data_IF_109663752802
#
_entry.id   IF_109663752802
#
_cell.length_a   1.000
_cell.length_b   1.000
_cell.length_c   1.000
_cell.angle_alpha   90.00
_cell.angle_beta   90.00
_cell.angle_gamma   90.00
#
_symmetry.space_group_name_H-M   'P 1'
#
loop_
_entity.id
_entity.type
_entity.pdbx_description
1 polymer ?
#
# COMPACT_ATOMS: atom_id res chain seq x y z
N UNK A 1 9.64 2.53 -31.96
CA UNK A 1 10.21 2.51 -30.88
C UNK A 1 9.29 2.20 -30.40
N UNK A 2 8.96 2.08 -30.75
CA UNK A 2 8.16 2.34 -29.77
C UNK A 2 8.38 2.05 -28.62
N UNK A 3 8.23 2.77 -28.26
CA UNK A 3 8.58 2.51 -27.35
C UNK A 3 7.88 2.13 -26.01
N UNK A 4 7.44 0.75 -25.82
CA UNK A 4 6.02 0.79 -25.43
C UNK A 4 6.91 0.67 -24.03
N UNK A 5 6.12 1.19 -23.20
CA UNK A 5 6.53 1.97 -21.67
C UNK A 5 5.31 0.94 -21.30
N UNK A 6 5.44 1.15 -19.25
CA UNK A 6 4.12 0.29 -18.82
C UNK A 6 2.97 0.97 -18.49
N UNK A 7 2.84 2.43 -19.25
CA UNK A 7 1.83 3.43 -19.32
C UNK A 7 1.44 2.95 -20.68
N UNK A 8 1.53 2.52 -21.42
CA UNK A 8 1.16 2.27 -23.12
C UNK A 8 0.38 1.01 -22.98
N UNK A 9 0.56 -0.10 -22.08
CA UNK A 9 0.02 -1.39 -21.82
C UNK A 9 -2.00 -1.27 -21.99
N UNK A 10 -2.24 -1.93 -22.83
CA UNK A 10 -3.55 -1.68 -22.98
C UNK A 10 -4.22 -2.38 -21.81
N UNK A 11 -3.97 -3.03 -20.81
CA UNK A 11 -4.30 -3.29 -19.60
C UNK A 11 -3.97 -2.57 -18.51
N UNK A 12 -5.19 -2.26 -17.30
CA UNK A 12 -4.21 -1.76 -15.83
C UNK A 12 -3.81 -2.58 -15.27
N UNK A 13 -3.04 -1.59 -14.50
CA UNK A 13 -1.44 -2.53 -13.85
C UNK A 13 -2.93 -3.11 -12.56
N UNK A 14 -2.71 -4.27 -11.85
CA UNK A 14 -2.98 -5.25 -10.58
C UNK A 14 -2.34 -4.61 -9.80
N UNK A 15 -2.48 -3.88 -8.64
CA UNK A 15 -1.72 -4.13 -7.09
C UNK A 15 -2.06 -4.69 -6.01
N UNK A 16 -1.49 -4.50 -4.85
CA UNK A 16 -1.98 -4.92 -3.93
C UNK A 16 -0.95 -3.79 -2.76
N UNK A 17 -1.99 -3.59 -1.71
CA UNK A 17 -1.16 -2.80 -0.49
C UNK A 17 -2.22 -3.26 0.71
N UNK A 18 -1.89 -2.84 1.70
CA UNK A 18 -2.60 -3.28 2.86
C UNK A 18 -2.04 -1.75 4.08
N UNK A 19 -3.09 -1.92 5.06
CA UNK A 19 -2.97 -1.53 6.55
C UNK A 19 -2.49 -2.85 6.97
N UNK A 20 -1.18 -2.15 7.70
CA UNK A 20 -1.03 -3.44 8.45
C UNK A 20 -0.70 -3.08 9.76
N UNK A 21 -1.20 -3.89 10.84
CA UNK A 21 -1.78 -3.19 11.79
C UNK A 21 -0.73 -3.99 12.83
N UNK A 22 -0.32 -3.79 14.17
CA UNK A 22 0.69 -3.79 15.10
C UNK A 22 -0.40 -4.56 16.47
N UNK A 23 0.72 -4.80 17.26
CA UNK A 23 -0.01 -5.37 18.34
C UNK A 23 -0.99 -4.10 19.26
N UNK A 24 -0.55 -2.97 19.15
CA UNK A 24 -1.28 -1.37 19.60
C UNK A 24 -2.39 -0.86 18.91
N UNK A 25 -2.60 -1.82 17.55
CA UNK A 25 -3.62 -1.20 16.52
C UNK A 25 -3.25 -0.05 15.87
N UNK A 26 -1.99 -0.23 15.88
CA UNK A 26 -1.52 1.02 15.00
C UNK A 26 -1.38 -0.07 13.49
N UNK A 27 -1.17 1.60 12.55
CA UNK A 27 -0.88 1.16 11.57
C UNK A 27 0.23 1.62 11.20
N UNK A 28 0.46 0.90 9.74
CA UNK A 28 2.07 1.10 9.45
C UNK A 28 1.88 2.26 8.13
N UNK A 29 2.65 3.13 8.09
CA UNK A 29 2.51 4.54 7.68
C UNK A 29 4.00 4.29 6.71
N UNK A 30 3.74 4.85 5.11
CA UNK A 30 5.04 5.00 4.86
C UNK A 30 5.22 6.08 3.89
N UNK A 31 6.40 6.78 3.61
CA UNK A 31 6.19 8.30 3.01
C UNK A 31 7.26 7.97 1.33
N UNK A 32 6.83 7.89 0.36
CA UNK A 32 6.87 7.39 -1.17
C UNK A 32 7.01 9.07 -1.74
N UNK A 33 8.51 9.07 -2.40
CA UNK A 33 8.26 10.29 -3.91
C UNK A 33 7.43 9.20 -5.21
N UNK A 34 7.06 8.16 -4.90
CA UNK A 34 6.31 7.88 -6.08
C UNK A 34 5.01 8.79 -6.00
N UNK A 35 5.02 8.71 -4.73
CA UNK A 35 3.11 9.38 -4.69
C UNK A 35 3.17 11.01 -3.75
N UNK A 36 4.10 11.52 -4.23
CA UNK A 36 4.31 12.98 -4.18
C UNK A 36 4.80 13.72 -2.81
N UNK A 37 5.33 12.44 -2.07
CA UNK A 37 5.76 12.60 -0.94
C UNK A 37 4.68 12.55 0.33
N UNK A 38 4.08 12.15 -0.19
CA UNK A 38 2.21 11.71 0.93
C UNK A 38 2.63 10.28 1.42
N UNK A 39 1.81 10.47 2.38
CA UNK A 39 2.04 9.20 3.41
C UNK A 39 1.44 8.18 2.82
N UNK A 40 1.88 6.82 2.77
CA UNK A 40 0.82 5.73 1.91
C UNK A 40 0.89 5.02 2.89
N UNK A 41 0.66 3.38 1.80
CA UNK A 41 0.86 2.07 2.75
C UNK A 41 1.76 1.44 1.70
N UNK A 42 2.24 0.48 2.57
CA UNK A 42 3.66 -0.52 1.79
C UNK A 42 2.45 -1.62 0.59
N UNK A 43 3.04 -1.68 -0.71
CA UNK A 43 2.50 -3.13 -1.42
C UNK A 43 3.00 -2.07 -2.84
N UNK A 44 2.49 -2.94 -3.99
CA UNK A 44 3.03 -3.06 -5.54
C UNK A 44 2.69 -4.24 -6.24
N UNK A 45 3.04 -4.19 -7.66
CA UNK A 45 2.57 -4.92 -8.58
C UNK A 45 2.51 -6.78 -8.54
N UNK A 46 1.37 -7.18 -8.77
CA UNK A 46 1.77 -8.56 -8.91
C UNK A 46 1.59 -9.25 -9.84
N UNK A 47 3.12 -9.89 -9.37
CA UNK A 47 3.68 -10.82 -10.37
C UNK A 47 2.99 -11.79 -10.97
N UNK A 48 2.83 -11.93 -12.37
CA UNK A 48 2.23 -13.17 -13.36
C UNK A 48 3.13 -14.70 -12.54
N UNK A 49 1.18 -15.21 -12.20
CA UNK A 49 1.65 -16.52 -11.25
C UNK A 49 1.53 -16.06 -9.66
N UNK A 50 1.65 -15.27 -9.03
CA UNK A 50 1.18 -14.95 -7.60
C UNK A 50 -0.58 -14.33 -7.52
N UNK A 51 -0.80 -14.76 -6.87
CA UNK A 51 -2.16 -14.91 -5.76
C UNK A 51 -2.00 -13.40 -5.31
N UNK A 52 -2.80 -12.44 -5.47
CA UNK A 52 -2.93 -11.12 -4.65
C UNK A 52 -2.41 -11.38 -3.12
N UNK A 53 -2.72 -12.16 -2.26
CA UNK A 53 -2.14 -12.38 -1.23
C UNK A 53 -0.78 -12.37 -0.79
N UNK A 54 -0.40 -13.68 -1.66
CA UNK A 54 1.11 -14.14 -2.29
C UNK A 54 1.87 -13.00 -2.41
N UNK A 55 1.49 -11.60 -3.40
CA UNK A 55 2.04 -10.67 -3.67
C UNK A 55 2.02 -9.84 -2.89
N UNK A 56 0.76 -9.57 -1.74
CA UNK A 56 1.04 -8.85 -0.30
C UNK A 56 2.00 -9.14 0.14
N UNK A 57 2.26 -10.34 0.89
CA UNK A 57 3.00 -11.10 1.75
C UNK A 57 4.40 -10.34 0.75
N UNK A 58 4.85 -10.89 -0.04
CA UNK A 58 5.90 -10.57 -0.79
C UNK A 58 6.40 -9.27 -0.52
N UNK A 59 5.33 -8.45 -0.80
CA UNK A 59 5.70 -6.70 -1.30
C UNK A 59 6.26 -6.15 0.13
N UNK A 60 5.13 -6.37 1.38
CA UNK A 60 5.47 -6.09 2.34
C UNK A 60 6.97 -6.66 3.05
N UNK A 61 7.25 -7.99 2.92
CA UNK A 61 8.48 -8.08 3.26
C UNK A 61 9.36 -7.74 2.56
N UNK A 62 9.45 -7.29 0.84
CA UNK A 62 10.30 -6.47 0.55
C UNK A 62 10.22 -5.26 1.01
N UNK A 63 9.40 -4.25 1.32
CA UNK A 63 9.43 -2.95 1.18
C UNK A 63 9.38 -2.83 2.60
N UNK A 64 8.96 -3.70 4.33
CA UNK A 64 9.27 -3.21 5.15
C UNK A 64 10.22 -4.20 6.61
N UNK A 65 10.33 -5.58 5.51
CA UNK A 65 10.76 -6.88 6.20
C UNK A 65 10.18 -7.07 7.56
N UNK A 66 8.25 -6.76 7.15
CA UNK A 66 7.41 -7.27 7.94
C UNK A 66 6.97 -8.40 7.42
N UNK A 67 6.75 -9.60 8.39
CA UNK A 67 6.07 -10.83 8.28
C UNK A 67 4.51 -10.32 8.48
N UNK A 68 3.26 -11.36 7.89
CA UNK A 68 2.02 -10.76 8.27
C UNK A 68 1.11 -12.28 7.94
N UNK A 69 0.03 -11.62 8.96
CA UNK A 69 -0.92 -12.53 9.03
C UNK A 69 -2.54 -11.88 8.83
N UNK A 70 -3.34 -12.58 8.86
CA UNK A 70 -4.94 -11.95 8.96
C UNK A 70 -5.15 -11.19 7.97
N UNK A 71 -4.69 -11.58 6.60
CA UNK A 71 -4.98 -10.81 5.33
C UNK A 71 -6.64 -10.69 5.20
N UNK A 72 -7.18 -9.62 5.28
CA UNK A 72 -8.50 -9.31 5.02
C UNK A 72 -8.37 -8.37 3.88
N UNK A 73 -9.27 -9.03 2.69
CA UNK A 73 -9.69 -8.12 1.25
C UNK A 73 -10.70 -6.53 1.98
N UNK A 74 -10.36 -5.60 1.85
CA UNK A 74 -11.65 -4.25 2.18
C UNK A 74 -11.93 -3.72 0.65
N UNK A 75 -11.48 -3.76 -0.06
CA UNK A 75 -11.85 -2.84 -1.63
C UNK A 75 -10.48 -2.70 -2.50
N UNK A 76 -11.24 -2.47 -3.53
CA UNK A 76 -10.47 -2.55 -4.52
C UNK A 76 -10.73 -0.93 -5.52
N UNK A 77 -9.67 -0.31 -5.79
CA UNK A 77 -9.95 1.35 -6.31
C UNK A 77 -9.34 1.17 -7.45
N UNK A 78 -10.11 1.67 -8.79
CA UNK A 78 -9.63 2.23 -10.07
C UNK A 78 -8.76 3.57 -9.71
N UNK A 79 -7.69 3.68 -9.89
CA UNK A 79 -6.56 4.43 -9.69
C UNK A 79 -6.28 4.98 -11.20
N UNK A 80 -6.82 5.97 -11.89
CA UNK A 80 -7.53 5.74 -13.35
C UNK A 80 -5.84 7.59 -13.54
N UNK A 81 -5.01 7.55 -14.03
CA UNK A 81 -3.75 8.59 -14.12
C UNK A 81 -3.96 9.27 -12.59
N UNK A 82 -3.52 9.59 -11.70
CA UNK A 82 -3.91 9.88 -10.42
C UNK A 82 -2.95 11.08 -10.27
N UNK A 83 -3.45 11.84 -9.90
CA UNK A 83 -2.31 13.22 -10.39
C UNK A 83 -1.77 13.27 -9.17
N UNK A 84 -0.98 12.31 -7.64
CA UNK A 84 -0.57 12.51 -7.29
C UNK A 84 0.89 11.48 -7.51
N UNK A 85 0.65 10.86 -8.44
CA UNK A 85 1.47 9.75 -8.66
C UNK A 85 2.72 10.17 -9.54
N UNK A 86 3.81 9.69 -9.70
CA UNK A 86 4.85 10.52 -10.17
C UNK A 86 4.93 10.39 -11.87
N UNK A 87 3.86 9.68 -12.51
CA UNK A 87 3.70 9.19 -13.72
C UNK A 87 2.62 8.90 -14.22
N UNK A 88 2.16 9.00 -14.97
CA UNK A 88 0.69 7.96 -16.15
C UNK A 88 0.68 7.21 -15.55
N UNK A 89 -0.33 6.45 -14.95
CA UNK A 89 -0.33 5.35 -14.75
C UNK A 89 -2.10 5.32 -14.67
N UNK A 90 -2.07 3.53 -15.03
CA UNK A 90 -3.37 3.19 -14.84
C UNK A 90 -3.76 1.99 -14.11
N UNK A 91 -3.93 2.13 -12.28
CA UNK A 91 -3.39 0.94 -11.38
C UNK A 91 -4.96 0.30 -11.22
N UNK A 92 -5.24 -0.56 -10.69
CA UNK A 92 -6.34 -1.61 -10.30
C UNK A 92 -5.75 -1.74 -8.61
N UNK A 93 -6.18 -1.29 -7.38
CA UNK A 93 -5.49 -0.92 -6.57
C UNK A 93 -6.46 -2.33 -5.40
N UNK A 94 -5.67 -3.32 -5.17
CA UNK A 94 -6.21 -4.34 -4.55
C UNK A 94 -6.36 -4.02 -2.76
N UNK A 95 -7.06 -3.64 -2.04
CA UNK A 95 -6.50 -2.96 -0.45
C UNK A 95 -7.22 -4.39 -0.08
N UNK A 96 -6.11 -4.08 1.58
CA UNK A 96 -6.34 -5.19 2.27
C UNK A 96 -5.90 -4.82 3.71
N UNK A 97 -6.39 -5.69 4.49
CA UNK A 97 -5.85 -5.04 5.97
C UNK A 97 -5.03 -6.33 6.76
N UNK A 98 -3.95 -6.44 7.36
CA UNK A 98 -3.48 -7.58 7.71
C UNK A 98 -2.74 -7.31 9.22
N UNK A 99 -2.24 -8.18 9.85
CA UNK A 99 -1.29 -7.65 11.47
C UNK A 99 0.27 -8.31 11.56
N UNK A 100 1.12 -7.28 11.52
CA UNK A 100 2.58 -8.07 11.45
C UNK A 100 2.62 -8.88 12.85
N UNK A 101 3.28 -9.85 12.36
CA UNK A 101 3.84 -10.65 13.56
C UNK A 101 4.74 -10.08 14.64
N UNK A 102 4.73 -10.37 15.78
CA UNK A 102 5.94 -9.73 16.76
C UNK A 102 4.95 -8.89 17.63
N UNK A 103 5.61 -8.97 18.85
CA UNK A 103 5.24 -7.78 19.87
C UNK A 103 5.70 -6.01 19.22
N UNK A 104 7.14 -6.62 19.14
CA UNK A 104 7.71 -5.28 18.47
C UNK A 104 8.73 -5.51 17.20
N UNK A 105 7.59 -5.23 16.19
CA UNK A 105 8.03 -5.68 14.91
C UNK A 105 8.93 -4.36 14.58
N UNK A 106 10.29 -5.15 13.55
CA UNK A 106 11.39 -4.13 13.36
C UNK A 106 10.84 -3.77 11.82
N UNK A 107 10.24 -2.34 11.28
CA UNK A 107 10.77 -1.75 10.46
C UNK A 107 11.99 -1.39 9.66
N UNK A 108 11.96 -2.34 8.67
CA UNK A 108 13.84 -2.14 7.55
C UNK A 108 12.98 -1.83 6.64
N UNK A 109 13.22 -0.05 5.97
CA UNK A 109 12.36 -0.01 4.58
C UNK A 109 13.69 -0.12 3.48
N UNK A 110 13.11 -0.20 2.31
CA UNK A 110 14.29 -0.56 1.40
C UNK A 110 14.19 0.94 0.54
N UNK A 111 14.90 1.02 -0.25
CA UNK A 111 14.88 2.74 -0.91
C UNK A 111 13.82 2.88 -1.79
N UNK A 112 13.09 2.47 -1.88
CA UNK A 112 11.54 3.16 -2.28
C UNK A 112 10.58 3.53 -1.53
N UNK A 113 11.28 3.96 0.08
CA UNK A 113 9.94 4.77 0.94
C UNK A 113 11.36 5.47 1.81
N UNK A 114 11.10 6.40 1.99
CA UNK A 114 11.85 7.49 3.03
C UNK A 114 11.89 7.41 4.39
N UNK A 115 10.46 7.13 5.06
CA UNK A 115 10.42 7.00 6.07
C UNK A 115 8.94 6.26 6.42
N UNK A 116 9.17 6.13 7.80
CA UNK A 116 7.78 6.06 8.36
C UNK A 116 7.20 5.84 9.76
N UNK A 117 6.03 5.54 9.94
CA UNK A 117 5.79 5.95 11.05
C UNK A 117 4.26 4.59 11.47
N UNK A 118 4.22 3.79 12.97
CA UNK A 118 3.07 3.57 13.45
C UNK A 118 1.77 4.60 13.80
N UNK A 119 0.86 4.42 13.37
CA UNK A 119 -0.46 5.68 13.81
C UNK A 119 -1.79 5.20 14.02
N UNK A 120 -2.60 5.55 14.45
CA UNK A 120 -3.77 4.72 14.68
C UNK A 120 -4.75 5.20 13.91
N UNK A 121 -5.55 4.56 12.61
CA UNK A 121 -6.36 5.05 12.02
C UNK A 121 -6.85 6.58 12.30
N UNK A 122 -7.33 7.15 13.24
CA UNK A 122 -7.78 8.42 13.79
C UNK A 122 -6.55 9.41 13.36
N UNK A 123 -5.66 8.80 14.02
CA UNK A 123 -4.35 10.14 13.62
C UNK A 123 -3.94 10.06 12.40
N UNK A 124 -3.91 8.73 11.63
CA UNK A 124 -3.53 8.76 10.10
C UNK A 124 -4.21 9.78 9.37
N UNK A 125 -5.75 10.31 9.89
CA UNK A 125 -6.73 11.60 9.15
C UNK A 125 -5.69 12.57 9.10
N UNK A 126 -5.30 13.01 10.12
CA UNK A 126 -4.53 14.03 10.24
C UNK A 126 -3.03 14.03 9.54
N UNK A 127 -2.11 13.39 8.93
CA UNK A 127 -1.21 13.03 8.32
C UNK A 127 -1.84 13.21 6.56
N UNK A 128 -0.43 13.85 5.43
CA UNK A 128 -1.04 14.34 4.43
C UNK A 128 -1.06 13.12 3.40
N UNK A 129 -2.01 12.21 3.59
CA UNK A 129 -2.26 10.95 3.14
C UNK A 129 -2.16 10.81 1.66
N UNK A 130 -1.97 10.65 0.26
CA UNK A 130 -2.72 10.28 -0.36
C UNK A 130 -3.73 9.69 -0.50
N UNK A 131 -4.41 9.89 -1.86
CA UNK A 131 -5.78 10.00 -2.05
C UNK A 131 -6.31 8.54 -1.54
N UNK A 132 -5.73 7.28 -2.45
CA UNK A 132 -6.15 5.92 -2.17
C UNK A 132 -6.02 5.26 -0.80
N UNK A 133 -4.71 5.85 -0.11
CA UNK A 133 -4.40 5.67 1.14
C UNK A 133 -5.92 6.28 2.44
N UNK A 134 -5.98 7.31 1.87
CA UNK A 134 -7.28 8.36 2.76
C UNK A 134 -8.89 7.49 2.66
N UNK A 135 -8.89 6.97 1.88
CA UNK A 135 -9.98 6.17 0.96
C UNK A 135 -10.22 5.01 1.71
N UNK A 136 -9.13 4.31 1.66
CA UNK A 136 -8.84 3.16 2.46
C UNK A 136 -9.36 3.54 3.80
N UNK A 137 -8.62 4.18 4.30
CA UNK A 137 -8.56 4.38 6.19
C UNK A 137 -10.01 4.52 6.52
N UNK A 138 -10.60 5.77 5.44
CA UNK A 138 -12.31 5.71 5.64
C UNK A 138 -13.36 4.80 6.00
N UNK A 139 -12.90 3.99 4.97
CA UNK A 139 -13.22 2.55 4.89
C UNK A 139 -13.15 1.81 5.80
N UNK A 140 -12.25 1.10 6.41
CA UNK A 140 -11.85 0.43 7.33
C UNK A 140 -12.41 1.21 8.82
N UNK A 141 -12.68 2.13 9.08
CA UNK A 141 -12.74 3.28 9.91
C UNK A 141 -14.69 2.99 10.17
N UNK A 142 -14.80 3.42 9.00
CA UNK A 142 -16.76 2.84 8.53
C UNK A 142 -17.44 1.41 9.29
N UNK A 143 -16.38 0.42 8.86
CA UNK A 143 -16.21 -0.96 9.52
C UNK A 143 -16.93 -1.05 11.14
N UNK A 144 -16.13 -0.01 11.49
CA UNK A 144 -16.48 -0.31 13.05
C UNK A 144 -17.69 0.22 13.43
#
# INVERSE_FOLDING_TARGET
>A
QSLVNISNSPFPIPTVGALIFNQNDEALMIRTHKWSDKWGIPGGKIHTGESSPDALRREIREETALEVDDIKFILVQDAISPSEFYRDAHFLLLNYTCRCRGATPKVVLNDEAQEWCWVTLEDALHLDLNQPTQILVEAVLNEK
#
